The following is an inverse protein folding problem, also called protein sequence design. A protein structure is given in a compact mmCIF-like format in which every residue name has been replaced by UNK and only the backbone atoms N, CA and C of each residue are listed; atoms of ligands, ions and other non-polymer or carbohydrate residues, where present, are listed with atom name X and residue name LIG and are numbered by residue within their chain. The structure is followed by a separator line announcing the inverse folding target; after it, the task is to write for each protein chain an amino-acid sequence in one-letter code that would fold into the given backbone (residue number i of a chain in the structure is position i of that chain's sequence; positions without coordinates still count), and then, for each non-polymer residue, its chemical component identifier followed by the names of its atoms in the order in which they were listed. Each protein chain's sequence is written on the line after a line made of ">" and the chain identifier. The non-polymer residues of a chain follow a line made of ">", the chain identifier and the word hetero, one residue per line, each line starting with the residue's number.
data_IF_966779896244
#
_entry.id   IF_966779896244
#
_cell.length_a   1.000
_cell.length_b   1.000
_cell.length_c   1.000
_cell.angle_alpha   90.00
_cell.angle_beta   90.00
_cell.angle_gamma   90.00
#
_symmetry.space_group_name_H-M   'P 1'
#
loop_
_entity.id
_entity.type
_entity.pdbx_description
1 polymer ?
#
# COMPACT_ATOMS: atom_id res chain seq x y z
N UNK A 1 2.25 -27.82 -14.77
CA UNK A 1 1.69 -26.55 -13.45
C UNK A 1 2.80 -25.43 -13.81
N UNK A 2 2.03 -24.04 -13.97
CA UNK A 2 2.96 -23.27 -14.00
C UNK A 2 2.97 -22.02 -13.32
N UNK A 3 3.78 -20.97 -13.08
CA UNK A 3 4.37 -19.87 -12.85
C UNK A 3 4.02 -18.62 -13.21
N UNK A 4 3.13 -17.45 -12.68
CA UNK A 4 2.78 -16.16 -13.37
C UNK A 4 3.65 -15.13 -12.22
N UNK A 5 4.25 -14.21 -12.95
CA UNK A 5 4.71 -12.90 -11.88
C UNK A 5 4.31 -11.90 -13.13
N UNK A 6 4.26 -10.81 -12.67
CA UNK A 6 3.90 -9.46 -13.27
C UNK A 6 5.08 -8.59 -13.62
N UNK A 7 6.25 -9.30 -12.72
CA UNK A 7 7.58 -8.85 -13.23
C UNK A 7 8.86 -9.41 -14.24
N UNK A 8 8.50 -10.62 -14.43
CA UNK A 8 9.10 -11.02 -15.15
C UNK A 8 8.69 -10.99 -16.87
N UNK A 9 9.37 -10.77 -17.82
CA UNK A 9 9.37 -10.84 -19.22
C UNK A 9 8.94 -12.40 -19.96
N UNK A 10 8.28 -11.90 -21.05
CA UNK A 10 7.43 -13.08 -21.89
C UNK A 10 8.57 -14.49 -22.15
N UNK A 11 9.86 -13.92 -22.11
CA UNK A 11 11.33 -15.23 -22.27
C UNK A 11 11.31 -15.83 -21.02
N UNK A 12 11.44 -14.92 -20.05
CA UNK A 12 12.37 -14.91 -18.82
C UNK A 12 10.57 -16.26 -17.88
N UNK A 13 9.73 -15.72 -18.19
CA UNK A 13 8.50 -16.35 -17.93
C UNK A 13 8.20 -17.53 -18.57
N UNK A 14 8.90 -18.15 -20.19
CA UNK A 14 8.46 -19.00 -20.62
C UNK A 14 9.83 -20.13 -20.05
N UNK A 15 11.40 -19.71 -19.70
CA UNK A 15 12.08 -20.32 -19.24
C UNK A 15 11.97 -20.62 -17.86
N UNK A 16 11.35 -19.88 -16.76
CA UNK A 16 11.07 -20.82 -15.64
C UNK A 16 9.95 -21.59 -15.57
N UNK A 17 8.75 -21.34 -16.31
CA UNK A 17 7.96 -22.33 -16.68
C UNK A 17 8.51 -23.69 -17.50
N UNK A 18 9.58 -23.35 -18.10
CA UNK A 18 9.97 -24.92 -18.56
C UNK A 18 11.00 -25.92 -17.85
N UNK A 19 12.00 -24.87 -16.81
CA UNK A 19 12.68 -25.13 -15.47
C UNK A 19 11.68 -25.64 -14.34
N UNK A 20 10.69 -25.40 -14.21
CA UNK A 20 9.55 -25.66 -13.52
C UNK A 20 9.06 -27.39 -13.67
N UNK A 21 8.43 -27.33 -15.12
CA UNK A 21 8.14 -28.06 -15.56
C UNK A 21 9.31 -29.36 -15.67
N UNK A 22 9.93 -29.04 -15.72
CA UNK A 22 11.12 -29.81 -16.16
C UNK A 22 11.55 -30.91 -14.86
N UNK A 23 11.78 -30.08 -13.72
CA UNK A 23 11.82 -30.26 -12.49
C UNK A 23 10.60 -30.90 -11.66
N UNK A 24 9.11 -30.98 -12.00
CA UNK A 24 8.24 -31.47 -11.31
C UNK A 24 8.25 -32.94 -12.58
N UNK A 25 8.52 -32.98 -13.71
CA UNK A 25 8.74 -34.29 -14.16
C UNK A 25 9.62 -35.21 -13.75
N UNK A 26 10.89 -34.46 -13.27
CA UNK A 26 11.75 -35.05 -12.58
C UNK A 26 11.47 -36.28 -11.11
N UNK A 27 10.53 -35.80 -10.42
CA UNK A 27 9.87 -36.68 -9.26
C UNK A 27 9.02 -37.43 -9.43
N UNK A 28 9.10 -38.58 -8.47
CA UNK A 28 9.25 -39.81 -8.97
C UNK A 28 7.31 -39.84 -8.20
N UNK A 29 6.27 -40.72 -9.28
CA UNK A 29 5.10 -40.53 -8.39
C UNK A 29 4.88 -41.04 -6.85
N UNK A 30 5.11 -40.34 -6.68
CA UNK A 30 4.11 -40.58 -5.20
C UNK A 30 4.67 -39.21 -3.39
N UNK A 31 5.52 -38.49 -4.33
CA UNK A 31 5.64 -37.53 -3.50
C UNK A 31 4.99 -35.98 -3.57
N UNK A 32 4.89 -35.32 -2.79
CA UNK A 32 3.75 -33.88 -2.66
C UNK A 32 4.42 -33.14 -3.39
N UNK A 33 4.06 -33.03 -5.07
CA UNK A 33 4.35 -32.66 -5.92
C UNK A 33 4.46 -30.92 -6.12
N UNK A 34 3.35 -30.16 -5.30
CA UNK A 34 3.01 -28.81 -4.72
C UNK A 34 4.10 -28.25 -3.81
N UNK A 35 4.39 -29.41 -3.16
CA UNK A 35 5.85 -28.37 -1.97
C UNK A 35 6.50 -28.34 -2.83
N UNK A 36 7.29 -29.31 -3.62
CA UNK A 36 8.82 -29.48 -4.11
C UNK A 36 8.44 -28.41 -5.32
N UNK A 37 7.28 -27.89 -6.11
CA UNK A 37 6.89 -26.90 -6.68
C UNK A 37 7.47 -25.60 -5.98
N UNK A 38 6.53 -25.38 -5.01
CA UNK A 38 6.93 -24.04 -4.38
C UNK A 38 8.21 -23.94 -3.73
N UNK A 39 9.25 -24.79 -3.31
CA UNK A 39 10.67 -24.59 -2.81
C UNK A 39 11.16 -24.34 -4.26
N UNK A 40 11.08 -25.49 -5.03
CA UNK A 40 11.99 -24.78 -6.42
C UNK A 40 11.90 -23.37 -7.06
N UNK A 41 10.75 -23.23 -7.04
CA UNK A 41 10.30 -21.68 -7.69
C UNK A 41 10.84 -20.48 -6.56
N UNK A 42 10.72 -20.77 -5.55
CA UNK A 42 11.40 -20.19 -4.45
C UNK A 42 13.11 -20.07 -4.47
N UNK A 43 14.25 -21.27 -4.74
CA UNK A 43 15.71 -21.42 -4.79
C UNK A 43 15.51 -20.81 -6.37
N UNK A 44 15.41 -21.16 -7.34
CA UNK A 44 15.51 -21.00 -8.62
C UNK A 44 14.81 -19.65 -9.12
N UNK A 45 13.63 -18.62 -8.37
CA UNK A 45 13.57 -17.35 -9.14
C UNK A 45 14.12 -16.36 -9.42
N UNK A 46 15.76 -16.31 -8.42
CA UNK A 46 16.59 -15.29 -8.93
C UNK A 46 17.28 -15.00 -9.80
N UNK A 47 17.97 -16.29 -10.65
CA UNK A 47 18.57 -16.57 -12.16
C UNK A 47 17.82 -16.04 -13.17
N UNK A 48 16.42 -16.30 -12.86
CA UNK A 48 15.24 -15.54 -14.19
C UNK A 48 15.20 -14.21 -13.48
N UNK A 49 15.56 -13.42 -12.38
CA UNK A 49 15.13 -12.19 -12.22
C UNK A 49 16.73 -11.35 -12.65
N UNK A 50 17.66 -12.22 -13.02
CA UNK A 50 18.86 -11.57 -12.92
C UNK A 50 19.38 -11.37 -14.75
N UNK A 51 18.29 -11.46 -15.57
CA UNK A 51 17.90 -11.10 -16.78
C UNK A 51 17.96 -9.52 -17.09
N UNK A 52 17.71 -9.06 -15.79
CA UNK A 52 18.15 -7.64 -15.67
C UNK A 52 18.97 -6.95 -14.97
N UNK A 53 20.01 -7.62 -14.50
CA UNK A 53 20.70 -7.02 -13.70
C UNK A 53 22.61 -7.66 -14.56
N UNK A 54 23.12 -7.05 -15.55
CA UNK A 54 24.56 -7.23 -15.71
C UNK A 54 25.51 -6.80 -14.64
N UNK A 55 26.14 -7.79 -14.84
CA UNK A 55 27.25 -7.91 -13.65
C UNK A 55 28.48 -7.36 -13.69
N UNK A 56 27.90 -5.67 -13.49
CA UNK A 56 28.85 -4.36 -13.58
C UNK A 56 29.40 -3.64 -11.77
N UNK A 57 30.24 -4.53 -11.28
CA UNK A 57 30.84 -4.08 -10.89
C UNK A 57 30.34 -4.03 -8.67
N UNK A 58 30.69 -4.47 -7.52
CA UNK A 58 30.61 -4.05 -6.48
C UNK A 58 30.44 -2.09 -6.26
N UNK A 59 29.63 -1.25 -6.77
CA UNK A 59 29.31 -0.23 -6.52
C UNK A 59 28.19 -0.53 -5.35
N UNK A 60 28.32 0.16 -4.36
CA UNK A 60 27.15 0.21 -3.07
C UNK A 60 25.56 0.53 -3.81
N UNK A 61 24.76 -0.38 -4.24
CA UNK A 61 23.56 -0.74 -4.42
C UNK A 61 22.93 0.73 -3.79
N UNK A 62 23.44 1.71 -3.99
CA UNK A 62 22.21 3.61 -3.43
C UNK A 62 21.00 2.55 -4.23
N UNK A 63 20.13 2.19 -3.53
CA UNK A 63 18.62 1.58 -3.33
C UNK A 63 18.15 2.79 -2.86
N UNK A 64 18.15 3.34 -4.47
CA UNK A 64 16.93 4.76 -4.29
C UNK A 64 15.66 4.72 -3.86
N UNK A 65 15.69 4.39 -2.14
CA UNK A 65 14.81 4.50 -1.60
C UNK A 65 13.27 5.13 -2.45
N UNK A 66 12.66 4.10 -2.71
CA UNK A 66 11.68 4.81 -3.37
C UNK A 66 10.53 5.05 -2.25
N UNK A 67 9.61 6.14 -2.06
CA UNK A 67 8.86 6.26 -0.99
C UNK A 67 7.77 6.14 -1.83
N UNK A 68 6.98 5.61 -1.17
CA UNK A 68 5.70 4.91 -1.74
C UNK A 68 4.30 5.78 -0.83
N UNK A 69 3.52 6.43 -1.21
CA UNK A 69 2.14 6.94 -0.62
C UNK A 69 0.95 6.11 -0.61
N UNK A 70 0.29 5.61 0.03
CA UNK A 70 -0.82 5.15 0.07
C UNK A 70 -2.40 5.74 0.61
N UNK A 71 -3.62 5.81 -0.50
CA UNK A 71 -4.24 6.87 -0.38
C UNK A 71 -5.54 5.99 -0.25
N UNK A 72 -5.71 5.70 1.29
CA UNK A 72 -6.82 4.55 1.41
C UNK A 72 -8.09 5.40 1.96
N UNK A 73 -9.21 4.92 1.36
CA UNK A 73 -10.70 5.21 1.78
C UNK A 73 -11.30 4.38 2.44
N UNK A 74 -12.28 5.18 3.36
CA UNK A 74 -12.80 3.87 4.15
C UNK A 74 -14.59 4.35 4.19
N UNK A 75 -15.36 3.86 4.57
CA UNK A 75 -16.36 4.48 4.41
C UNK A 75 -17.02 5.02 5.63
N UNK A 76 -16.13 4.31 7.20
CA UNK A 76 -16.18 4.57 8.31
C UNK A 76 -15.06 4.52 8.73
N UNK A 77 -14.61 4.96 10.24
CA UNK A 77 -13.70 4.58 10.98
C UNK A 77 -14.08 5.14 12.57
N UNK A 78 -15.08 3.82 12.87
CA UNK A 78 -15.48 4.64 14.36
C UNK A 78 -14.44 3.51 15.57
N UNK A 79 -14.69 2.45 15.41
CA UNK A 79 -14.44 1.60 16.52
C UNK A 79 -12.80 1.97 16.98
N UNK A 80 -12.20 1.73 18.21
CA UNK A 80 -11.19 2.06 18.82
C UNK A 80 -10.35 1.35 18.33
N UNK A 81 -10.59 -0.14 18.53
CA UNK A 81 -9.62 -1.00 17.95
C UNK A 81 -8.82 -1.13 16.76
N UNK A 82 -9.95 -0.66 15.75
CA UNK A 82 -9.03 -0.34 14.19
C UNK A 82 -8.46 0.85 14.36
N UNK A 83 -8.88 1.86 14.58
CA UNK A 83 -7.94 2.89 14.65
C UNK A 83 -6.88 3.11 15.22
N UNK A 84 -6.58 2.24 16.63
CA UNK A 84 -5.39 1.57 17.41
C UNK A 84 -4.23 0.55 16.51
N UNK A 85 -5.18 -0.45 15.83
CA UNK A 85 -4.37 -1.43 14.80
C UNK A 85 -4.02 -0.32 13.65
N UNK A 86 -4.69 0.24 13.08
CA UNK A 86 -4.13 1.45 12.59
C UNK A 86 -2.59 1.89 12.75
N UNK A 87 -2.74 3.18 14.03
CA UNK A 87 -1.61 3.31 14.87
C UNK A 87 -0.79 2.30 14.56
N UNK A 88 -0.91 1.19 15.73
CA UNK A 88 0.52 0.20 16.25
C UNK A 88 0.72 -0.35 14.69
N UNK A 89 0.30 -0.69 13.78
CA UNK A 89 0.97 -1.26 12.16
C UNK A 89 1.56 0.05 11.39
N UNK A 90 1.28 1.22 11.83
CA UNK A 90 2.30 2.30 10.93
C UNK A 90 3.47 2.63 12.22
N UNK A 91 3.50 2.72 13.32
CA UNK A 91 4.43 2.62 13.87
C UNK A 91 5.23 1.53 14.42
N UNK A 92 4.62 0.25 14.22
CA UNK A 92 5.64 -1.39 13.92
C UNK A 92 6.27 -0.62 12.30
N UNK A 93 5.54 -0.20 11.81
CA UNK A 93 6.47 -0.35 10.14
C UNK A 93 7.55 1.05 10.05
N UNK A 94 7.29 1.90 10.88
CA UNK A 94 7.67 3.09 10.41
C UNK A 94 7.58 3.65 9.76
N UNK A 95 6.02 3.87 9.31
CA UNK A 95 5.33 5.35 8.53
C UNK A 95 5.20 5.97 9.13
N UNK A 96 5.09 7.10 7.95
CA UNK A 96 4.70 8.66 8.50
C UNK A 96 3.48 8.39 7.67
N UNK A 97 2.12 9.51 8.16
CA UNK A 97 0.70 9.87 7.62
C UNK A 97 -0.17 10.10 8.32
N UNK A 98 -1.43 9.94 8.42
CA UNK A 98 -2.18 10.44 8.98
C UNK A 98 -3.55 8.99 8.80
N UNK A 99 -4.39 9.06 10.15
CA UNK A 99 -5.30 8.09 10.53
C UNK A 99 -6.11 9.33 10.07
N UNK A 100 -7.68 9.95 9.53
CA UNK A 100 -8.71 10.33 9.87
C UNK A 100 -9.88 9.84 9.79
N UNK A 101 -9.82 9.55 10.99
CA UNK A 101 -11.34 8.80 11.73
C UNK A 101 -12.62 9.52 11.42
N UNK A 102 -13.77 9.29 11.62
CA UNK A 102 -15.39 9.27 11.14
C UNK A 102 -15.85 8.79 10.01
N UNK A 103 -16.86 9.93 9.29
CA UNK A 103 -17.70 9.53 8.29
C UNK A 103 -17.25 10.64 6.92
N UNK A 104 -16.58 10.27 5.70
CA UNK A 104 -16.26 9.14 5.42
C UNK A 104 -14.63 9.31 6.41
N UNK A 105 -13.94 8.10 6.40
CA UNK A 105 -12.70 7.71 6.84
C UNK A 105 -11.86 7.48 6.02
N UNK A 106 -10.33 8.24 6.36
CA UNK A 106 -9.40 8.42 5.66
C UNK A 106 -8.18 7.72 5.94
N UNK A 107 -7.17 7.19 5.65
CA UNK A 107 -5.82 7.01 5.94
C UNK A 107 -4.84 7.10 4.74
N UNK A 108 -3.41 7.73 5.23
CA UNK A 108 -2.32 8.38 4.40
C UNK A 108 -1.62 7.37 4.92
N UNK A 109 -0.56 6.60 4.51
CA UNK A 109 0.89 6.31 4.70
C UNK A 109 1.56 6.46 3.63
N UNK A 110 2.87 7.03 4.23
CA UNK A 110 4.40 7.01 3.85
C UNK A 110 5.40 6.60 3.64
N UNK A 111 6.53 6.18 3.25
CA UNK A 111 7.38 5.55 3.94
C UNK A 111 8.30 4.35 2.56
N UNK A 112 8.85 3.18 2.53
CA UNK A 112 9.20 2.62 1.94
C UNK A 112 8.03 1.57 1.35
N UNK A 113 8.42 1.23 0.36
CA UNK A 113 7.08 0.33 -0.94
C UNK A 113 6.50 -0.77 -0.16
N UNK A 114 7.56 -1.44 0.29
CA UNK A 114 6.93 -2.77 1.13
C UNK A 114 6.48 -2.81 2.70
N UNK A 115 6.51 -1.29 3.23
CA UNK A 115 6.31 -1.38 4.00
C UNK A 115 4.90 -0.91 3.79
N UNK A 116 5.07 -0.03 3.06
CA UNK A 116 3.24 0.61 2.76
C UNK A 116 2.65 -0.41 2.07
N UNK A 117 2.94 -1.26 1.49
CA UNK A 117 2.10 -2.66 0.91
C UNK A 117 1.41 -3.50 2.07
N UNK A 118 2.80 -3.62 3.13
CA UNK A 118 2.44 -4.62 4.03
C UNK A 118 1.49 -3.90 5.07
N UNK A 119 1.53 -2.57 5.20
CA UNK A 119 0.57 -1.85 5.88
C UNK A 119 -0.73 -2.26 5.21
N UNK A 120 -1.02 -2.13 4.41
CA UNK A 120 -2.61 -2.25 3.56
C UNK A 120 -2.61 -3.47 3.56
N UNK A 121 -1.70 -4.36 3.98
CA UNK A 121 -2.41 -5.98 3.44
C UNK A 121 -2.49 -6.39 5.31
N UNK A 122 -2.21 -6.22 6.35
CA UNK A 122 -2.81 -5.89 7.47
C UNK A 122 -4.09 -4.92 7.81
N UNK A 123 -4.38 -3.96 7.06
CA UNK A 123 -5.25 -2.59 7.73
C UNK A 123 -6.68 -3.09 6.89
N UNK A 124 -6.17 -4.07 5.38
CA UNK A 124 -7.30 -4.14 4.75
C UNK A 124 -8.44 -5.77 4.79
N UNK A 125 -8.35 -6.18 6.03
CA UNK A 125 -8.99 -7.67 6.72
C UNK A 125 -9.75 -7.42 7.49
N UNK A 126 -9.44 -6.27 8.71
CA UNK A 126 -10.26 -5.97 9.60
C UNK A 126 -11.90 -5.63 9.16
N UNK A 127 -13.18 -6.47 9.75
CA UNK A 127 -14.50 -6.26 9.38
C UNK A 127 -14.74 -4.53 8.95
N UNK A 128 -14.23 -4.28 7.97
CA UNK A 128 -14.71 -2.99 6.80
C UNK A 128 -16.26 -3.18 6.42
N UNK A 129 -17.18 -2.40 6.52
CA UNK A 129 -18.33 -2.23 5.99
C UNK A 129 -17.50 -1.73 4.27
N UNK A 130 -16.82 -0.97 3.97
CA UNK A 130 -15.91 -0.81 2.84
C UNK A 130 -14.90 -0.32 2.80
N UNK A 131 -13.91 -0.44 2.42
CA UNK A 131 -12.17 -0.19 2.11
C UNK A 131 -11.66 -0.36 1.14
N UNK A 132 -11.18 0.74 0.20
CA UNK A 132 -10.31 0.49 -0.75
C UNK A 132 -8.96 1.81 -0.46
N UNK A 133 -7.86 1.25 -1.50
CA UNK A 133 -6.82 1.82 -1.92
C UNK A 133 -7.05 2.63 -3.11
N UNK A 134 -7.57 4.00 -2.76
CA UNK A 134 -7.79 4.82 -3.86
C UNK A 134 -6.74 5.36 -4.61
N UNK A 135 -5.79 5.74 -4.02
CA UNK A 135 -4.29 6.15 -5.25
C UNK A 135 -3.21 5.76 -4.52
N UNK A 136 -1.96 5.78 -5.44
CA UNK A 136 -1.35 5.57 -4.79
C UNK A 136 -0.05 6.06 -5.63
N UNK A 137 1.24 6.74 -5.20
CA UNK A 137 2.58 7.92 -5.05
C UNK A 137 3.28 7.13 -5.18
N UNK A 138 4.45 7.12 -6.01
CA UNK A 138 5.82 6.70 -5.97
C UNK A 138 6.54 8.20 -5.85
N UNK A 139 7.26 8.33 -4.97
CA UNK A 139 8.43 9.97 -5.40
C UNK A 139 9.89 9.09 -5.52
N UNK A 140 10.51 9.09 -6.54
CA UNK A 140 11.80 9.50 -6.40
C UNK A 140 13.04 10.32 -5.25
N UNK A 141 13.08 9.57 -4.27
CA UNK A 141 13.61 10.56 -3.12
C UNK A 141 13.55 10.60 -1.88
N UNK A 142 14.30 10.43 -0.81
CA UNK A 142 13.84 10.22 0.33
C UNK A 142 13.72 11.27 1.54
N UNK A 143 13.32 13.11 0.36
CA UNK A 143 12.93 13.83 1.51
C UNK A 143 10.99 14.41 0.69
N UNK A 144 10.67 13.28 0.05
CA UNK A 144 9.61 13.70 -0.19
C UNK A 144 8.25 13.39 0.56
N UNK A 145 8.15 13.17 1.85
CA UNK A 145 7.57 13.00 3.26
C UNK A 145 6.51 14.15 3.25
N UNK A 146 5.45 14.03 2.66
CA UNK A 146 4.54 15.20 3.52
C UNK A 146 3.90 15.17 4.38
N UNK A 147 3.90 14.07 5.36
CA UNK A 147 3.47 14.10 6.64
C UNK A 147 4.76 13.40 7.50
N UNK A 148 5.47 14.64 8.25
CA UNK A 148 6.99 14.33 8.99
C UNK A 148 6.70 13.18 10.13
N UNK A 149 5.31 12.37 10.56
CA UNK A 149 5.01 11.55 11.69
C UNK A 149 3.48 10.97 11.29
N UNK A 150 3.70 9.60 11.68
CA UNK A 150 1.42 8.89 11.92
C UNK A 150 0.74 9.61 13.21
N UNK A 151 0.26 11.00 12.63
CA UNK A 151 -0.67 11.68 12.94
C UNK A 151 -2.00 11.09 12.75
N UNK A 152 -3.02 12.05 14.17
CA UNK A 152 -4.18 11.34 14.30
C UNK A 152 -4.93 12.24 13.82
N UNK A 153 -5.58 12.67 12.50
CA UNK A 153 -6.55 13.80 12.18
C UNK A 153 -7.07 14.49 13.04
N UNK A 154 -7.39 15.31 13.79
CA UNK A 154 -8.85 15.67 13.89
C UNK A 154 -9.30 17.13 13.38
N UNK A 155 -10.55 17.02 12.83
CA UNK A 155 -11.42 17.97 12.24
C UNK A 155 -12.38 18.44 12.91
N UNK A 156 -12.79 19.43 13.41
CA UNK A 156 -14.18 19.49 13.64
C UNK A 156 -15.18 19.61 13.10
N UNK A 157 -16.01 18.09 13.70
CA UNK A 157 -17.36 17.78 12.84
C UNK A 157 -18.41 19.30 12.50
N UNK A 158 -18.63 19.94 11.45
CA UNK A 158 -19.57 20.57 10.79
C UNK A 158 -20.70 20.77 11.12
N UNK A 159 -21.56 21.06 12.14
CA UNK A 159 -22.90 20.81 12.34
C UNK A 159 -23.84 20.57 13.60
N UNK A 160 -24.89 21.03 14.17
CA UNK A 160 -26.16 21.47 15.09
C UNK A 160 -26.63 20.11 14.51
N UNK A 161 -26.06 18.94 13.74
CA UNK A 161 -27.11 17.90 13.04
C UNK A 161 -27.85 17.13 14.32
N UNK A 162 -28.44 17.22 15.08
CA UNK A 162 -29.55 16.58 15.82
C UNK A 162 -29.17 15.40 15.79
N UNK A 163 -29.14 14.76 18.02
CA UNK A 163 -29.77 13.68 18.12
C UNK A 163 -29.56 12.65 18.24
N UNK A 164 -28.60 11.99 16.98
CA UNK A 164 -28.30 11.30 16.71
C UNK A 164 -26.96 11.15 16.17
N UNK A 165 -25.47 10.72 16.81
CA UNK A 165 -24.30 10.61 16.37
C UNK A 165 -23.56 10.68 15.29
N UNK A 166 -24.00 11.24 14.05
CA UNK A 166 -23.95 11.37 12.86
C UNK A 166 -22.50 12.42 12.60
N UNK A 167 -21.27 11.78 13.04
CA UNK A 167 -19.87 12.62 13.03
C UNK A 167 -19.09 12.66 11.48
N UNK A 168 -19.89 13.54 10.94
CA UNK A 168 -19.71 14.15 9.75
C UNK A 168 -17.99 14.75 9.62
N UNK A 169 -17.23 14.38 8.95
CA UNK A 169 -16.17 15.31 9.19
C UNK A 169 -16.25 16.55 8.12
N UNK A 170 -15.91 17.47 8.46
CA UNK A 170 -15.80 18.74 7.58
C UNK A 170 -14.94 18.50 6.80
N UNK A 171 -15.34 18.28 5.12
CA UNK A 171 -14.46 18.17 3.89
C UNK A 171 -13.97 19.28 3.27
N UNK A 172 -14.22 20.35 3.91
CA UNK A 172 -13.73 21.84 3.54
C UNK A 172 -12.57 22.17 4.38
N UNK A 173 -12.38 21.97 5.95
CA UNK A 173 -11.51 21.85 6.68
C UNK A 173 -9.80 20.43 6.03
N UNK A 174 -10.84 19.31 6.00
CA UNK A 174 -10.02 18.46 5.13
C UNK A 174 -9.38 19.06 3.91
N UNK A 175 -9.84 19.42 2.60
CA UNK A 175 -9.24 19.91 1.62
C UNK A 175 -8.34 21.37 2.28
N UNK A 176 -8.40 21.88 2.71
CA UNK A 176 -7.12 23.09 3.58
C UNK A 176 -6.64 22.31 3.95
N UNK A 177 -6.49 21.17 5.19
CA UNK A 177 -5.29 20.31 5.29
C UNK A 177 -4.35 19.57 4.29
N UNK A 178 -5.09 19.39 3.49
CA UNK A 178 -4.25 18.91 1.95
C UNK A 178 -3.74 19.63 1.27
N UNK A 179 -4.02 20.68 1.09
CA UNK A 179 -3.53 21.83 0.66
C UNK A 179 -2.05 22.42 1.15
N UNK A 180 -2.35 22.63 3.02
CA UNK A 180 -0.90 22.32 3.60
C UNK A 180 -0.10 21.88 2.98
N UNK A 181 -0.58 20.47 2.92
CA UNK A 181 0.45 19.22 2.88
C UNK A 181 0.76 19.36 0.81
N UNK A 182 0.32 20.35 0.36
CA UNK A 182 0.94 20.07 -1.32
C UNK A 182 0.22 18.48 -1.97
N UNK A 183 -0.78 18.27 -1.30
CA UNK A 183 -1.77 16.90 -1.37
C UNK A 183 -3.36 17.61 -2.32
N UNK A 184 -3.60 18.45 -2.16
CA UNK A 184 -5.21 18.95 -2.52
C UNK A 184 -5.14 18.19 -4.10
N UNK A 185 -4.56 17.48 -5.04
CA UNK A 185 -5.23 16.87 -5.99
C UNK A 185 -5.71 15.50 -5.64
N UNK A 186 -5.45 14.58 -4.53
CA UNK A 186 -6.26 13.67 -3.59
C UNK A 186 -7.35 13.68 -3.51
N UNK A 187 -8.27 15.09 -2.70
CA UNK A 187 -9.16 15.01 -2.61
C UNK A 187 -10.66 14.20 -3.24
N UNK A 188 -10.05 14.92 -5.23
CA UNK A 188 -11.09 14.73 -6.14
C UNK A 188 -10.83 13.45 -6.25
N UNK A 189 -9.56 12.52 -6.09
CA UNK A 189 -9.63 10.92 -6.45
C UNK A 189 -10.05 10.13 -5.07
N UNK A 190 -10.07 10.37 -3.96
CA UNK A 190 -10.69 9.82 -2.60
C UNK A 190 -12.02 9.97 -3.10
N UNK A 191 -13.11 11.31 -3.39
CA UNK A 191 -14.51 11.76 -3.39
C UNK A 191 -15.24 11.68 -4.82
N UNK A 192 -14.01 11.72 -5.60
CA UNK A 192 -14.98 11.89 -6.93
C UNK A 192 -15.27 13.23 -6.95
N UNK A 193 -15.53 13.94 -6.14
CA UNK A 193 -15.78 15.40 -6.59
C UNK A 193 -14.50 16.51 -6.89
N UNK A 194 -15.07 17.37 -8.02
CA UNK A 194 -13.51 18.82 -8.13
C UNK A 194 -14.18 19.28 -6.55
N UNK A 195 -13.08 19.59 -5.53
CA UNK A 195 -13.33 20.49 -4.83
C UNK A 195 -13.70 21.44 -4.79
N UNK A 196 -14.77 22.41 -3.95
CA UNK A 196 -14.91 23.65 -4.22
C UNK A 196 -13.50 24.44 -3.92
N UNK A 197 -12.92 25.30 -4.97
CA UNK A 197 -12.23 26.56 -4.56
C UNK A 197 -13.12 27.63 -3.98
N UNK A 198 -13.19 27.77 -2.83
CA UNK A 198 -13.58 29.08 -2.32
C UNK A 198 -12.35 30.13 -2.84
N UNK A 199 -13.08 30.97 -3.70
CA UNK A 199 -12.71 31.99 -4.15
C UNK A 199 -12.22 32.79 -3.09
#
# INVERSE_FOLDING_TARGET
>A
LFARSDALRRHQQSELNTGLAAHISSLDSGEMCIHEAVQWVKDNTLPYLEGQLSPETASEVVVKETLQRLWIYSHHIYRQELRKKIFDTAKKLKLTGFCLAGKPGVICVEGPQEHCEEFWRVVRYPSWKHISCKHVETAEGSGDHLFPAFEDLQLQAHGDYGLRNDYHMDLGQFLEFLKQHRSEHVFQILFGVKGKLSD
#
